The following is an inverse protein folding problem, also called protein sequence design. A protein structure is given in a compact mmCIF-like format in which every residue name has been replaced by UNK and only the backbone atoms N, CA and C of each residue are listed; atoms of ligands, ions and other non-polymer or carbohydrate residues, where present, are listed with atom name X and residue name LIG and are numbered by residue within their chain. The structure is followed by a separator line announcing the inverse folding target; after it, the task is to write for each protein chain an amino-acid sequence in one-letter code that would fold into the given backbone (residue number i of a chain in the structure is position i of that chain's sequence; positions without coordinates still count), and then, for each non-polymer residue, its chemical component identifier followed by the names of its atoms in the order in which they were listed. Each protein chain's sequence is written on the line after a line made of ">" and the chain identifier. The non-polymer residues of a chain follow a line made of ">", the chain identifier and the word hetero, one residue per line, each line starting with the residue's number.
data_IF_539577544276
#
_entry.id   IF_539577544276
#
_cell.length_a   1.000
_cell.length_b   1.000
_cell.length_c   1.000
_cell.angle_alpha   90.00
_cell.angle_beta   90.00
_cell.angle_gamma   90.00
#
_symmetry.space_group_name_H-M   'P 1'
#
loop_
_entity.id
_entity.type
_entity.pdbx_description
1 polymer ?
#
# COMPACT_ATOMS: atom_id res chain seq x y z
N UNK A 1 -22.63 10.80 24.39
CA UNK A 1 -22.61 11.39 22.74
C UNK A 1 -21.90 10.50 22.21
N UNK A 2 -21.31 9.77 21.54
CA UNK A 2 -20.71 8.80 20.16
C UNK A 2 -20.25 10.04 19.33
N UNK A 3 -19.60 10.10 18.64
CA UNK A 3 -18.77 11.29 17.57
C UNK A 3 -18.81 10.25 16.63
N UNK A 4 -19.91 10.15 15.70
CA UNK A 4 -19.41 9.36 14.83
C UNK A 4 -18.18 9.31 14.26
N UNK A 5 -17.02 8.78 14.54
CA UNK A 5 -15.01 8.70 14.06
C UNK A 5 -15.39 8.77 12.45
N UNK A 6 -15.48 9.52 11.54
CA UNK A 6 -15.06 9.79 10.18
C UNK A 6 -14.29 9.15 9.76
N UNK A 7 -14.39 8.38 9.25
CA UNK A 7 -13.35 6.99 9.06
C UNK A 7 -12.51 7.71 7.69
N UNK A 8 -11.28 8.06 7.71
CA UNK A 8 -10.42 8.43 6.56
C UNK A 8 -10.58 7.61 5.47
N UNK A 9 -10.54 7.98 4.32
CA UNK A 9 -10.44 7.03 3.05
C UNK A 9 -8.72 6.31 3.62
N UNK A 10 -8.74 5.24 2.84
CA UNK A 10 -7.96 4.48 2.41
C UNK A 10 -6.17 4.99 2.36
N UNK A 11 -5.36 5.46 2.43
CA UNK A 11 -3.98 6.14 2.44
C UNK A 11 -3.85 5.93 1.04
N UNK A 12 -3.54 6.30 -0.13
CA UNK A 12 -2.43 6.58 -1.31
C UNK A 12 -1.34 6.46 -1.00
N UNK A 13 -0.49 5.97 -1.94
CA UNK A 13 1.30 6.43 -2.36
C UNK A 13 1.52 7.92 -2.37
N UNK A 14 0.89 8.87 -2.89
CA UNK A 14 1.13 10.04 -3.18
C UNK A 14 0.62 11.11 -1.85
N UNK A 15 0.03 10.34 -0.66
CA UNK A 15 -0.71 11.31 0.33
C UNK A 15 0.51 11.75 0.85
N UNK A 16 0.53 12.95 1.57
CA UNK A 16 1.92 13.26 2.25
C UNK A 16 2.45 12.51 3.85
N UNK A 17 1.60 11.64 4.23
CA UNK A 17 1.51 10.79 5.17
C UNK A 17 2.90 9.80 4.66
N UNK A 18 2.49 9.16 3.81
CA UNK A 18 3.34 7.77 2.91
C UNK A 18 4.53 8.45 2.57
N UNK A 19 4.46 9.69 1.97
CA UNK A 19 5.45 10.27 1.65
C UNK A 19 6.27 10.50 2.83
N UNK A 20 6.03 11.36 4.21
CA UNK A 20 6.91 11.54 5.21
C UNK A 20 7.79 10.33 5.81
N UNK A 21 6.00 9.29 5.94
CA UNK A 21 7.29 8.40 6.36
C UNK A 21 8.13 7.13 5.71
N UNK A 22 8.08 7.27 4.03
CA UNK A 22 8.97 6.85 3.65
C UNK A 22 10.33 7.70 3.67
N UNK A 23 10.47 9.08 3.80
CA UNK A 23 11.27 10.03 3.87
C UNK A 23 12.03 10.38 5.28
N UNK A 24 11.22 9.36 6.30
CA UNK A 24 11.73 8.91 7.53
C UNK A 24 12.71 8.25 7.68
N UNK A 25 12.46 6.36 6.53
CA UNK A 25 13.21 5.89 6.68
C UNK A 25 14.98 6.40 6.08
N UNK A 26 14.95 7.24 4.96
CA UNK A 26 16.37 8.20 4.75
C UNK A 26 16.64 9.19 5.83
N UNK A 27 16.28 9.84 6.37
CA UNK A 27 16.55 11.15 7.38
C UNK A 27 17.92 10.84 7.89
N UNK A 28 17.84 9.94 8.50
CA UNK A 28 19.36 9.32 9.59
C UNK A 28 20.58 9.48 8.65
N UNK A 29 20.66 8.40 7.30
CA UNK A 29 22.00 8.30 6.71
C UNK A 29 21.82 9.37 5.77
N UNK A 30 21.47 9.67 5.33
CA UNK A 30 21.58 11.19 4.93
C UNK A 30 22.13 12.55 5.51
N UNK A 31 21.90 12.52 6.83
CA UNK A 31 21.76 13.30 8.24
C UNK A 31 23.55 13.34 7.97
N UNK A 32 23.74 11.67 8.60
CA UNK A 32 24.55 11.14 8.42
C UNK A 32 25.98 11.78 7.16
N UNK A 33 25.26 11.44 5.87
CA UNK A 33 26.44 11.72 5.00
C UNK A 33 26.94 13.81 4.69
N UNK A 34 25.50 13.98 5.30
CA UNK A 34 25.61 15.70 5.34
C UNK A 34 26.82 15.89 6.51
N UNK A 35 26.87 15.56 7.74
CA UNK A 35 27.75 15.56 8.96
C UNK A 35 29.40 15.26 8.59
N UNK A 36 29.43 14.41 7.78
CA UNK A 36 30.50 13.92 6.87
C UNK A 36 31.31 14.73 6.10
N UNK A 37 30.13 15.15 5.21
CA UNK A 37 31.09 16.29 4.40
C UNK A 37 30.97 17.83 5.06
N UNK A 38 30.57 18.59 5.95
CA UNK A 38 30.14 19.73 6.69
C UNK A 38 30.25 20.90 5.54
N UNK A 39 29.84 20.38 4.42
CA UNK A 39 29.96 21.59 3.53
C UNK A 39 28.65 22.44 3.56
N UNK A 40 27.35 21.65 3.69
CA UNK A 40 26.18 22.85 4.25
C UNK A 40 25.32 21.91 5.45
N UNK A 41 24.43 22.40 6.35
CA UNK A 41 23.59 22.33 6.77
C UNK A 41 22.17 22.68 6.94
N UNK A 42 20.99 21.96 6.17
CA UNK A 42 19.64 22.40 5.37
C UNK A 42 19.24 22.52 6.84
N UNK A 43 18.61 24.20 6.39
CA UNK A 43 17.75 24.40 7.47
C UNK A 43 16.29 23.59 7.88
N UNK A 44 15.72 22.57 7.17
CA UNK A 44 15.04 22.30 6.82
C UNK A 44 14.95 20.70 5.82
N UNK A 45 16.03 19.88 6.54
CA UNK A 45 16.39 18.48 5.45
C UNK A 45 15.11 17.81 5.11
N UNK A 46 14.47 17.50 6.16
CA UNK A 46 13.06 16.63 5.85
C UNK A 46 12.53 17.23 4.81
N UNK A 47 11.63 18.80 5.00
CA UNK A 47 11.03 18.98 3.82
C UNK A 47 11.55 19.53 2.44
N UNK A 48 12.91 19.59 2.32
CA UNK A 48 13.61 19.11 1.00
C UNK A 48 13.82 18.45 0.21
N UNK A 49 13.55 17.01 1.21
CA UNK A 49 13.81 15.64 0.95
C UNK A 49 12.27 15.07 0.52
N UNK A 50 10.87 15.73 1.18
CA UNK A 50 9.62 15.40 0.53
C UNK A 50 10.03 16.55 -0.60
N UNK A 51 9.71 17.69 -1.04
CA UNK A 51 9.32 18.46 -2.14
C UNK A 51 10.35 18.08 -3.17
N UNK A 52 11.56 17.28 -3.27
CA UNK A 52 12.15 16.90 -4.23
C UNK A 52 11.91 15.40 -4.59
N UNK A 53 11.29 14.42 -3.95
CA UNK A 53 11.02 13.23 -3.76
C UNK A 53 10.68 12.79 -5.13
N UNK A 54 11.53 11.70 -5.47
CA UNK A 54 11.76 10.58 -6.72
C UNK A 54 12.33 8.82 -6.67
N UNK A 55 11.23 8.12 -7.21
CA UNK A 55 11.30 6.86 -7.03
C UNK A 55 12.82 6.48 -7.76
N UNK A 56 13.38 7.32 -8.09
CA UNK A 56 14.72 6.97 -8.77
C UNK A 56 15.82 8.28 -8.03
N UNK A 57 17.01 7.30 -7.60
CA UNK A 57 18.01 7.99 -6.45
C UNK A 57 18.82 8.91 -7.10
N UNK A 58 19.03 9.27 -8.89
CA UNK A 58 19.80 10.12 -9.53
C UNK A 58 18.34 11.05 -9.63
N UNK A 59 17.50 10.69 -10.30
CA UNK A 59 16.32 12.07 -10.29
C UNK A 59 16.47 12.49 -9.14
N UNK A 60 16.18 12.00 -8.39
CA UNK A 60 16.36 12.55 -6.66
C UNK A 60 17.56 13.71 -6.30
N UNK A 61 18.15 13.04 -6.71
CA UNK A 61 19.55 14.05 -6.36
C UNK A 61 19.99 14.82 -7.01
N UNK A 62 19.12 14.84 -8.31
CA UNK A 62 19.09 16.24 -9.37
C UNK A 62 18.45 16.94 -9.22
N UNK A 63 17.02 17.00 -8.66
CA UNK A 63 16.27 16.95 -7.88
C UNK A 63 16.71 18.24 -6.84
N UNK A 64 17.48 17.48 -5.88
CA UNK A 64 17.71 18.64 -4.93
C UNK A 64 19.06 19.59 -5.16
N UNK A 65 20.24 18.84 -5.91
CA UNK A 65 20.86 19.60 -6.30
C UNK A 65 20.13 21.48 -7.68
N UNK A 66 18.98 20.95 -8.23
CA UNK A 66 18.53 21.93 -9.25
C UNK A 66 17.75 22.63 -7.80
N UNK A 67 17.29 22.46 -6.96
CA UNK A 67 16.09 23.77 -6.27
C UNK A 67 16.86 23.68 -4.63
N UNK A 68 18.16 22.92 -4.21
CA UNK A 68 19.10 23.68 -3.40
C UNK A 68 20.29 24.10 -3.16
N UNK A 69 20.67 23.07 -4.06
CA UNK A 69 22.44 23.85 -4.79
C UNK A 69 22.58 22.34 -3.99
N UNK A 70 22.18 21.11 -3.63
CA UNK A 70 23.32 19.88 -3.24
C UNK A 70 24.36 19.71 -4.22
N UNK A 71 25.02 19.45 -3.61
CA UNK A 71 26.42 18.31 -4.35
C UNK A 71 26.52 17.10 -4.15
N UNK A 72 24.91 16.53 -4.82
CA UNK A 72 25.02 15.05 -4.89
C UNK A 72 26.50 14.13 -5.20
N UNK A 73 26.72 12.98 -4.62
CA UNK A 73 27.56 11.95 -5.20
C UNK A 73 27.26 10.73 -5.08
N UNK A 74 27.76 9.73 -5.81
CA UNK A 74 27.37 8.44 -5.46
C UNK A 74 26.91 7.95 -4.51
N UNK A 75 27.51 7.95 -3.40
CA UNK A 75 26.79 7.77 -1.69
C UNK A 75 25.55 8.30 -1.29
N UNK A 76 25.30 9.78 -1.45
CA UNK A 76 24.09 10.40 -2.01
C UNK A 76 22.90 9.45 -2.68
N UNK A 77 23.33 9.44 -3.79
CA UNK A 77 22.25 8.69 -4.61
C UNK A 77 21.93 7.34 -4.14
N UNK A 78 23.08 6.31 -3.76
CA UNK A 78 22.50 5.01 -3.47
C UNK A 78 21.59 5.22 -1.81
N UNK A 79 21.98 6.34 -0.99
CA UNK A 79 21.08 6.83 0.21
C UNK A 79 19.83 6.69 -0.57
N UNK A 80 19.62 7.74 -1.86
CA UNK A 80 18.31 8.15 -1.92
C UNK A 80 17.21 6.83 -2.88
N UNK A 81 17.82 5.71 -2.93
CA UNK A 81 17.68 5.02 -3.88
C UNK A 81 16.90 3.99 -3.15
N UNK A 82 17.52 3.83 -1.95
CA UNK A 82 16.78 2.76 -0.47
C UNK A 82 15.07 3.62 -0.16
N UNK A 83 15.07 4.77 -0.73
CA UNK A 83 13.65 5.00 -0.81
C UNK A 83 12.59 4.10 -1.49
N UNK A 84 11.76 3.03 -0.55
CA UNK A 84 10.81 2.51 -1.03
C UNK A 84 9.27 2.89 -0.18
N UNK A 85 9.16 3.65 -1.11
CA UNK A 85 7.44 3.90 -1.21
C UNK A 85 6.43 3.01 -0.74
N UNK A 86 6.53 1.47 -1.23
CA UNK A 86 5.61 -0.24 -1.34
C UNK A 86 5.96 0.22 0.71
N UNK A 87 7.16 -0.09 1.39
CA UNK A 87 6.79 -0.39 2.53
C UNK A 87 6.07 0.90 3.32
N UNK A 88 7.05 2.21 3.17
CA UNK A 88 5.80 3.11 3.45
C UNK A 88 4.74 3.35 3.53
N UNK A 89 3.72 2.68 2.63
CA UNK A 89 2.36 2.63 2.31
C UNK A 89 2.04 1.25 3.37
N UNK A 90 2.67 0.33 2.94
CA UNK A 90 2.18 -0.88 4.24
C UNK A 90 2.01 -0.16 5.38
N UNK A 91 2.70 0.39 5.69
CA UNK A 91 3.12 0.55 6.94
C UNK A 91 2.17 1.34 7.57
N UNK A 92 1.86 2.54 6.79
CA UNK A 92 0.44 3.59 6.66
C UNK A 92 -0.72 3.12 6.73
N UNK A 93 -0.93 1.88 5.89
CA UNK A 93 -2.27 1.47 5.94
C UNK A 93 -2.54 0.50 7.16
N UNK A 94 -1.62 0.09 7.14
CA UNK A 94 -1.78 -0.65 8.95
C UNK A 94 -1.78 0.04 9.89
N UNK A 95 -1.21 1.39 10.16
CA UNK A 95 -1.50 2.40 11.14
C UNK A 95 -2.87 2.84 11.25
N UNK A 96 -3.29 3.22 9.65
CA UNK A 96 -4.82 3.18 9.19
C UNK A 96 -6.04 2.16 9.67
N UNK A 97 -5.58 1.22 9.38
CA UNK A 97 -6.72 -0.30 9.86
C UNK A 97 -6.60 -0.24 11.31
N UNK A 98 -5.45 -0.06 11.88
CA UNK A 98 -5.26 0.12 13.88
C UNK A 98 -6.13 1.46 14.45
N UNK A 99 -6.14 2.36 13.87
CA UNK A 99 -6.26 3.42 14.80
C UNK A 99 -7.69 3.36 14.35
N UNK A 100 -8.75 3.13 13.49
CA UNK A 100 -10.06 3.22 12.90
C UNK A 100 -10.45 2.10 13.13
N UNK A 101 -10.03 1.03 13.20
CA UNK A 101 -10.52 -0.23 13.68
C UNK A 101 -11.65 -0.79 12.38
N UNK A 102 -10.58 -1.09 11.65
CA UNK A 102 -11.26 -0.85 10.52
C UNK A 102 -11.91 -2.90 9.98
N UNK A 103 -13.11 -2.57 9.38
CA UNK A 103 -13.52 -3.88 9.95
C UNK A 103 -14.11 -4.66 8.21
N UNK A 104 -13.31 -5.80 8.09
CA UNK A 104 -14.19 -5.94 6.42
C UNK A 104 -15.70 -7.08 6.28
N UNK A 105 -16.25 -6.06 5.65
CA UNK A 105 -17.76 -6.67 5.92
C UNK A 105 -18.20 -7.82 4.76
N UNK A 106 -17.34 -8.65 4.86
CA UNK A 106 -17.01 -9.66 3.70
C UNK A 106 -17.14 -11.52 4.89
N UNK A 107 -17.53 -12.03 4.31
CA UNK A 107 -17.07 -13.23 4.89
C UNK A 107 -16.20 -14.70 3.96
N UNK A 108 -15.70 -15.86 4.52
CA UNK A 108 -14.86 -16.73 3.86
C UNK A 108 -16.08 -17.49 2.76
N UNK A 109 -15.79 -17.49 1.45
CA UNK A 109 -17.18 -17.75 0.80
C UNK A 109 -17.71 -16.66 -0.39
N UNK A 110 -17.76 -15.59 0.65
CA UNK A 110 -18.59 -14.16 -0.08
C UNK A 110 -17.99 -14.49 -1.81
N UNK A 111 -19.13 -13.92 -2.55
CA UNK A 111 -18.35 -14.11 -3.95
C UNK A 111 -18.39 -12.68 -4.70
N UNK A 112 -17.06 -12.06 -4.85
CA UNK A 112 -17.28 -11.04 -5.27
C UNK A 112 -16.68 -10.88 -6.75
N UNK A 113 -16.72 -9.38 -7.03
CA UNK A 113 -15.97 -9.10 -8.43
C UNK A 113 -15.51 -7.66 -8.06
N UNK A 114 -14.99 -6.96 -9.29
CA UNK A 114 -13.99 -5.64 -9.15
C UNK A 114 -14.18 -5.17 -10.46
N UNK A 115 -13.72 -4.48 -10.94
CA UNK A 115 -13.56 -3.62 -12.28
C UNK A 115 -12.70 -4.29 -12.78
N UNK A 116 -11.49 -5.34 -12.37
CA UNK A 116 -10.32 -5.98 -12.81
C UNK A 116 -10.71 -7.67 -12.85
N UNK A 117 -11.61 -7.50 -12.19
CA UNK A 117 -12.06 -9.39 -11.60
C UNK A 117 -13.43 -9.41 -11.96
N UNK A 118 -14.08 -10.26 -13.32
CA UNK A 118 -15.13 -10.78 -13.19
C UNK A 118 -16.03 -11.34 -12.29
N UNK A 119 -15.53 -12.00 -11.43
CA UNK A 119 -16.17 -12.85 -10.42
C UNK A 119 -14.95 -13.79 -9.59
N UNK A 120 -14.88 -13.91 -8.33
CA UNK A 120 -13.87 -14.93 -7.85
C UNK A 120 -14.30 -15.33 -5.83
N UNK A 121 -13.95 -15.79 -5.47
CA UNK A 121 -14.16 -16.66 -3.99
C UNK A 121 -13.45 -16.31 -2.72
N UNK A 122 -14.14 -14.94 -2.09
CA UNK A 122 -13.47 -15.08 -0.36
C UNK A 122 -12.41 -16.47 -0.12
N UNK A 123 -11.66 -16.25 -0.07
CA UNK A 123 -10.58 -17.59 0.50
C UNK A 123 -9.38 -17.26 2.03
N UNK A 124 -9.68 -15.75 2.14
CA UNK A 124 -8.60 -15.33 3.36
C UNK A 124 -8.90 -14.20 3.17
N UNK A 125 -8.77 -12.97 4.69
CA UNK A 125 -8.40 -11.66 4.57
C UNK A 125 -6.65 -11.42 5.30
N UNK A 126 -6.40 -10.36 4.66
CA UNK A 126 -5.28 -9.80 5.43
C UNK A 126 -5.70 -8.61 6.17
N UNK A 127 -5.61 -8.87 7.15
CA UNK A 127 -6.29 -8.32 8.69
C UNK A 127 -5.42 -7.08 8.85
N UNK A 128 -4.23 -6.82 8.91
CA UNK A 128 -3.74 -5.53 8.82
C UNK A 128 -3.41 -4.84 8.03
N UNK A 129 -3.89 -5.34 6.61
CA UNK A 129 -4.16 -3.98 5.76
C UNK A 129 -5.61 -3.96 4.92
N UNK A 130 -6.55 -4.87 5.85
CA UNK A 130 -8.08 -4.83 5.49
C UNK A 130 -7.91 -5.09 3.96
N UNK A 131 -7.31 -6.10 3.29
CA UNK A 131 -7.44 -6.64 2.26
C UNK A 131 -8.06 -8.04 1.96
N UNK A 132 -8.79 -8.21 0.90
CA UNK A 132 -9.83 -10.30 0.69
C UNK A 132 -8.50 -10.56 -0.46
N UNK A 133 -8.64 -11.55 0.47
CA UNK A 133 -7.65 -12.69 -0.84
C UNK A 133 -8.51 -14.20 -1.82
N UNK A 134 -8.72 -13.19 -2.75
CA UNK A 134 -10.07 -13.54 -3.66
C UNK A 134 -8.97 -14.86 -4.86
N UNK A 135 -10.23 -15.92 -4.93
CA UNK A 135 -9.20 -16.94 -5.92
C UNK A 135 -10.36 -16.54 -7.18
N UNK A 136 -10.02 -16.11 -8.17
CA UNK A 136 -10.72 -15.95 -9.39
C UNK A 136 -10.93 -17.13 -10.04
N UNK A 137 -12.59 -17.11 -10.82
CA UNK A 137 -13.11 -18.51 -11.50
C UNK A 137 -11.91 -18.93 -12.49
N UNK A 138 -11.03 -18.27 -13.11
CA UNK A 138 -10.50 -18.41 -14.35
C UNK A 138 -9.60 -19.13 -13.97
N UNK A 139 -9.13 -19.09 -12.61
CA UNK A 139 -7.73 -19.98 -12.08
C UNK A 139 -8.14 -21.33 -11.49
N UNK A 140 -9.31 -21.75 -11.59
CA UNK A 140 -10.24 -22.94 -10.80
C UNK A 140 -9.78 -23.95 -10.98
N UNK A 141 -8.90 -24.23 -12.89
CA UNK A 141 -8.21 -24.87 -13.28
C UNK A 141 -7.57 -25.81 -13.62
N UNK A 142 -6.79 -24.40 -12.94
CA UNK A 142 -5.23 -24.41 -12.82
C UNK A 142 -4.20 -25.14 -11.84
N UNK A 143 -5.08 -25.69 -11.10
CA UNK A 143 -4.60 -26.35 -9.63
C UNK A 143 -3.50 -25.97 -9.20
N UNK A 144 -3.54 -24.92 -9.15
CA UNK A 144 -2.85 -23.91 -8.23
C UNK A 144 -3.49 -22.88 -7.67
N UNK A 145 -3.56 -22.74 -6.30
CA UNK A 145 -4.38 -21.35 -5.27
C UNK A 145 -3.52 -20.24 -5.41
N UNK A 146 -3.90 -19.78 -6.62
CA UNK A 146 -3.66 -18.11 -6.86
C UNK A 146 -4.53 -17.55 -6.26
N UNK A 147 -4.36 -16.72 -5.58
CA UNK A 147 -5.29 -15.73 -5.26
C UNK A 147 -4.62 -14.54 -4.77
N UNK A 148 -5.08 -13.20 -5.36
CA UNK A 148 -5.37 -12.17 -5.79
C UNK A 148 -5.88 -11.45 -4.43
N UNK A 149 -4.90 -10.30 -3.66
CA UNK A 149 -5.26 -9.33 -2.96
C UNK A 149 -5.79 -8.18 -3.60
N UNK A 150 -7.06 -8.11 -2.93
CA UNK A 150 -7.97 -6.44 -3.72
C UNK A 150 -8.46 -5.93 -2.24
N UNK A 151 -8.34 -4.23 -2.63
CA UNK A 151 -8.80 -3.60 -1.28
C UNK A 151 -10.38 -4.12 -0.83
N UNK A 152 -10.89 -4.61 0.43
CA UNK A 152 -12.09 -4.18 0.51
C UNK A 152 -13.72 -3.55 0.06
N UNK A 153 -12.85 -2.50 -0.12
CA UNK A 153 -13.21 -1.35 -0.85
C UNK A 153 -13.96 -1.19 -2.53
N UNK A 154 -12.76 -1.67 -2.97
CA UNK A 154 -13.04 -2.39 -4.58
C UNK A 154 -13.85 -3.35 -4.66
N UNK A 155 -14.29 -4.29 -3.65
CA UNK A 155 -14.81 -5.16 -3.99
C UNK A 155 -16.67 -5.28 -4.23
N UNK A 156 -17.15 -5.88 -4.69
CA UNK A 156 -18.64 -5.47 -5.39
C UNK A 156 -19.20 -6.71 -4.80
N UNK A 157 -20.12 -7.31 -4.10
CA UNK A 157 -20.65 -8.73 -3.85
C UNK A 157 -21.43 -9.26 -5.02
N UNK A 158 -21.24 -10.14 -5.44
CA UNK A 158 -22.14 -11.03 -6.37
C UNK A 158 -23.33 -11.26 -5.77
N UNK A 159 -24.99 -10.75 -5.72
CA UNK A 159 -25.85 -10.85 -4.83
C UNK A 159 -26.64 -11.94 -5.44
N UNK A 160 -27.41 -13.22 -4.97
CA UNK A 160 -27.58 -14.15 -5.30
C UNK A 160 -27.22 -15.71 -5.03
N UNK A 161 -25.91 -15.49 -4.74
CA UNK A 161 -24.83 -16.55 -3.86
C UNK A 161 -24.78 -17.20 -2.16
N UNK A 162 -25.74 -16.04 -1.43
CA UNK A 162 -25.65 -15.98 -0.38
C UNK A 162 -26.93 -17.00 -0.09
N UNK A 163 -26.67 -18.17 0.05
CA UNK A 163 -27.45 -18.87 0.85
C UNK A 163 -28.13 -19.92 -0.27
N UNK A 164 -27.44 -20.24 -1.50
CA UNK A 164 -27.80 -21.38 -2.19
C UNK A 164 -27.03 -22.71 -1.73
N UNK A 165 -28.33 -23.27 -1.14
CA UNK A 165 -27.66 -24.97 -0.55
C UNK A 165 -26.78 -25.38 -1.83
N UNK A 166 -25.71 -26.01 -1.41
CA UNK A 166 -24.74 -27.37 -2.40
C UNK A 166 -26.08 -27.72 -3.48
N UNK A 167 -26.14 -27.95 -4.85
CA UNK A 167 -27.17 -28.08 -6.04
C UNK A 167 -26.66 -29.71 -5.51
N UNK A 168 -27.64 -30.09 -4.84
CA UNK A 168 -27.61 -32.01 -4.94
C UNK A 168 -27.77 -32.53 -6.28
N UNK A 169 -26.05 -32.94 -6.23
CA UNK A 169 -26.02 -33.75 -7.74
C UNK A 169 -27.06 -34.73 -7.59
N UNK A 170 -27.88 -34.29 -8.41
CA UNK A 170 -28.96 -35.55 -9.31
C UNK A 170 -28.44 -36.33 -9.63
N UNK A 171 -28.07 -37.51 -8.96
CA UNK A 171 -27.77 -39.06 -9.02
C UNK A 171 -29.07 -39.80 -9.47
N UNK A 172 -28.83 -39.57 -10.94
CA UNK A 172 -29.98 -40.83 -11.43
C UNK A 172 -30.11 -41.96 -11.33
N UNK A 173 -30.98 -42.86 -10.83
CA UNK A 173 -31.85 -43.93 -11.48
C UNK A 173 -32.91 -44.46 -10.64
#
# INVERSE_FOLDING_TARGET
>A
MTEKVKIPPRPKFHEAVVIERAVEKILTPVQQWLDIRAQFQPKDLKAQLMECIDSNGYEYAKKLEARFGWEPDCDLVEILDRLEPHDAHLTVVQAWVTLYGIKIPFKIGDRVCTPTLRAGTVKDFDRSTAQLAVQSDGNLNEGKDYRTLINFEDAIPILGTIGQPAVAEGGVA
#
